data_IF_790978976894
#
_entry.id   IF_790978976894
#
_cell.length_a   1.000
_cell.length_b   1.000
_cell.length_c   1.000
_cell.angle_alpha   90.00
_cell.angle_beta   90.00
_cell.angle_gamma   90.00
#
_symmetry.space_group_name_H-M   'P 1'
#
loop_
_entity.id
_entity.type
_entity.pdbx_description
1 polymer ?
#
# COMPACT_ATOMS: atom_id res chain seq x y z
N UNK A 1 -14.95 39.48 -4.14
CA UNK A 1 -15.72 38.91 -3.04
C UNK A 1 -15.45 39.85 -1.44
N UNK A 2 -16.26 40.22 -0.87
CA UNK A 2 -16.09 40.67 0.70
C UNK A 2 -16.39 39.45 1.13
N UNK A 3 -15.38 38.72 1.56
CA UNK A 3 -15.02 37.21 2.73
C UNK A 3 -15.85 37.57 3.80
N UNK A 4 -15.09 38.72 4.52
CA UNK A 4 -16.05 39.57 5.72
C UNK A 4 -17.36 39.61 5.97
N UNK A 5 -18.24 40.42 4.87
CA UNK A 5 -19.36 40.98 5.18
C UNK A 5 -20.00 38.91 5.20
N UNK A 6 -19.41 37.93 4.26
CA UNK A 6 -20.19 36.31 4.11
C UNK A 6 -19.87 35.74 5.02
N UNK A 7 -19.05 36.22 6.12
CA UNK A 7 -18.49 35.71 6.85
C UNK A 7 -17.49 33.84 6.34
N UNK A 8 -17.16 34.20 5.52
CA UNK A 8 -16.58 32.75 4.88
C UNK A 8 -14.76 33.36 5.33
N UNK A 9 -14.49 32.27 5.17
CA UNK A 9 -12.85 32.14 5.18
C UNK A 9 -12.18 31.40 4.39
N UNK A 10 -11.13 31.20 3.66
CA UNK A 10 -10.53 30.36 2.73
C UNK A 10 -9.07 30.29 4.08
N UNK A 11 -9.00 28.60 3.85
CA UNK A 11 -7.84 27.77 4.42
C UNK A 11 -6.67 28.26 3.72
N UNK A 12 -5.77 28.81 3.85
CA UNK A 12 -4.51 28.92 3.05
C UNK A 12 -3.49 27.87 3.95
N UNK A 13 -3.75 27.15 4.78
CA UNK A 13 -2.60 26.12 5.35
C UNK A 13 -3.66 24.88 6.52
N UNK A 14 -2.98 23.72 6.28
CA UNK A 14 -3.42 22.99 6.93
C UNK A 14 -3.66 23.44 8.47
N UNK A 15 -5.38 22.71 8.91
CA UNK A 15 -5.55 23.27 10.47
C UNK A 15 -6.83 22.05 10.82
N UNK A 16 -6.75 22.07 12.10
CA UNK A 16 -7.85 21.58 12.30
C UNK A 16 -8.83 21.67 11.95
N UNK A 17 -10.30 20.70 11.56
CA UNK A 17 -11.36 20.42 11.35
C UNK A 17 -12.21 20.76 12.42
N UNK A 18 -13.02 21.90 12.71
CA UNK A 18 -14.14 21.78 13.86
C UNK A 18 -14.90 20.90 14.09
N UNK A 19 -15.00 20.39 15.08
CA UNK A 19 -16.20 19.05 15.60
C UNK A 19 -17.70 19.73 15.72
N UNK A 20 -18.68 19.25 15.35
CA UNK A 20 -19.93 19.76 15.19
C UNK A 20 -20.69 18.68 15.87
N UNK A 21 -21.02 18.47 17.14
CA UNK A 21 -21.64 17.39 17.76
C UNK A 21 -20.45 16.60 17.88
N UNK A 22 -20.76 15.04 17.57
CA UNK A 22 -19.25 14.13 17.98
C UNK A 22 -18.72 13.60 16.66
N UNK A 23 -18.86 13.75 15.49
CA UNK A 23 -18.18 13.57 14.76
C UNK A 23 -18.23 14.97 13.55
N UNK A 24 -17.35 14.61 12.73
CA UNK A 24 -16.81 15.94 11.41
C UNK A 24 -17.42 15.32 10.67
N UNK A 25 -18.45 16.76 9.89
CA UNK A 25 -19.18 16.16 9.07
C UNK A 25 -18.81 17.29 7.87
N UNK A 26 -18.50 17.13 6.47
CA UNK A 26 -17.92 18.27 5.64
C UNK A 26 -19.26 17.98 4.48
N UNK A 27 -19.99 19.21 4.45
CA UNK A 27 -20.74 19.15 2.76
C UNK A 27 -19.74 19.91 1.73
N UNK A 28 -19.55 18.98 0.34
CA UNK A 28 -18.77 19.59 -0.42
C UNK A 28 -19.57 19.53 -2.00
N UNK A 29 -20.20 20.58 -2.23
CA UNK A 29 -20.92 21.09 -3.45
C UNK A 29 -19.78 22.05 -4.70
N UNK A 30 -20.25 20.99 -5.63
CA UNK A 30 -20.00 20.93 -6.79
C UNK A 30 -20.72 21.73 -7.78
N UNK A 31 -21.21 23.03 -8.25
CA UNK A 31 -22.21 23.55 -9.16
C UNK A 31 -21.00 24.10 -11.00
N UNK A 32 -21.90 23.49 -11.76
CA UNK A 32 -21.35 23.27 -13.24
C UNK A 32 -22.02 24.34 -13.76
N UNK A 33 -21.43 25.16 -14.82
CA UNK A 33 -21.98 26.04 -15.36
C UNK A 33 -22.72 25.54 -16.52
N UNK A 34 -23.00 24.29 -16.86
CA UNK A 34 -23.88 23.23 -17.84
C UNK A 34 -25.43 22.92 -16.82
N UNK A 35 -24.76 23.44 -15.97
CA UNK A 35 -26.09 22.67 -15.10
C UNK A 35 -26.43 21.62 -14.21
N UNK A 36 -25.15 20.95 -14.00
CA UNK A 36 -24.75 19.84 -13.17
C UNK A 36 -24.34 19.56 -12.39
N UNK A 37 -25.20 20.03 -11.30
CA UNK A 37 -24.50 19.74 -9.96
C UNK A 37 -24.65 18.55 -9.00
N UNK A 38 -23.33 18.75 -8.01
CA UNK A 38 -22.80 17.65 -7.32
C UNK A 38 -22.99 17.81 -5.76
N UNK A 39 -23.58 17.14 -5.19
CA UNK A 39 -23.21 17.25 -3.60
C UNK A 39 -22.73 16.24 -2.57
N UNK A 40 -21.76 16.22 -1.84
CA UNK A 40 -21.39 14.90 -1.20
C UNK A 40 -21.40 15.54 0.14
N UNK A 41 -21.54 14.43 1.37
CA UNK A 41 -21.48 14.59 2.88
C UNK A 41 -20.53 13.85 3.33
N UNK A 42 -19.50 14.12 4.22
CA UNK A 42 -18.11 13.48 3.99
C UNK A 42 -17.85 13.48 5.51
N UNK A 43 -18.19 12.12 6.16
CA UNK A 43 -17.79 12.08 7.77
C UNK A 43 -16.62 11.85 7.59
N UNK A 44 -16.55 12.03 9.51
CA UNK A 44 -15.04 11.22 9.92
C UNK A 44 -15.32 10.07 10.00
N UNK A 45 -14.19 9.25 9.56
CA UNK A 45 -13.52 7.52 9.15
C UNK A 45 -14.06 7.31 11.06
N UNK A 46 -14.99 6.20 11.06
CA UNK A 46 -15.00 5.70 12.54
C UNK A 46 -13.74 4.99 13.14
N UNK A 47 -13.31 5.56 14.37
CA UNK A 47 -12.13 5.37 15.20
C UNK A 47 -11.79 3.50 14.92
N UNK A 48 -11.06 3.65 14.22
CA UNK A 48 -10.46 1.92 14.07
C UNK A 48 -9.68 1.17 15.35
N UNK A 49 -10.60 0.25 15.60
CA UNK A 49 -9.93 -0.92 16.71
C UNK A 49 -8.54 -0.58 16.67
N UNK A 50 -7.46 -0.65 17.57
CA UNK A 50 -6.33 -1.20 17.24
C UNK A 50 -6.38 -2.72 16.68
N UNK A 51 -5.36 -3.05 15.87
CA UNK A 51 -5.44 -3.68 15.20
C UNK A 51 -4.61 -4.58 16.07
N UNK A 52 -4.78 -5.81 16.37
CA UNK A 52 -4.24 -6.72 17.30
C UNK A 52 -3.17 -7.24 16.49
N UNK A 53 -1.79 -6.85 16.56
CA UNK A 53 -0.54 -6.71 15.97
C UNK A 53 -0.37 -8.07 16.93
N UNK A 54 -0.53 -9.36 16.43
CA UNK A 54 0.25 -10.42 16.81
C UNK A 54 1.65 -10.26 15.32
N UNK A 55 2.63 -10.40 16.60
CA UNK A 55 3.95 -10.44 16.60
C UNK A 55 4.55 -11.52 15.51
N UNK A 56 4.22 -10.79 14.21
CA UNK A 56 4.81 -12.03 13.63
C UNK A 56 6.00 -12.21 13.66
N UNK A 57 6.31 -13.81 13.57
CA UNK A 57 7.82 -13.80 13.21
C UNK A 57 8.59 -12.87 12.97
N UNK A 58 10.15 -12.72 13.54
CA UNK A 58 10.49 -11.80 13.44
C UNK A 58 11.41 -12.21 12.04
N UNK A 59 11.81 -13.42 11.44
CA UNK A 59 12.09 -13.99 10.11
C UNK A 59 11.49 -13.75 8.62
N UNK A 60 10.16 -13.64 9.37
CA UNK A 60 9.29 -13.03 8.11
C UNK A 60 9.39 -12.76 6.94
N UNK A 61 9.55 -12.65 5.28
CA UNK A 61 9.14 -12.13 4.49
C UNK A 61 8.50 -11.51 3.77
N UNK A 62 7.95 -10.05 4.03
CA UNK A 62 6.89 -9.68 3.29
C UNK A 62 6.74 -9.22 1.94
N UNK A 63 6.14 -9.87 0.86
CA UNK A 63 6.24 -9.84 -0.28
C UNK A 63 5.31 -8.16 -0.68
N UNK A 64 6.21 -7.32 -0.95
CA UNK A 64 5.62 -5.90 -1.59
C UNK A 64 5.57 -5.91 -3.27
N UNK A 65 4.74 -5.23 -3.67
CA UNK A 65 4.43 -4.33 -5.19
C UNK A 65 4.08 -3.47 -5.54
N UNK A 66 4.65 -2.83 -6.06
CA UNK A 66 4.52 -1.73 -6.85
C UNK A 66 4.33 -1.54 -8.70
N UNK A 67 3.68 -0.86 -8.94
CA UNK A 67 3.16 -1.03 -10.04
C UNK A 67 2.91 0.20 -10.49
N UNK A 68 2.93 0.51 -12.26
CA UNK A 68 2.82 2.07 -12.83
C UNK A 68 2.66 1.72 -14.42
N UNK A 69 2.17 2.68 -14.54
CA UNK A 69 1.89 3.06 -16.49
C UNK A 69 2.92 2.45 -17.04
N UNK A 70 3.85 3.44 -16.54
CA UNK A 70 5.17 3.24 -17.23
C UNK A 70 6.42 2.72 -16.59
N UNK A 71 7.77 3.07 -17.05
CA UNK A 71 8.79 2.38 -16.92
C UNK A 71 9.34 3.83 -15.75
N UNK A 72 9.81 4.82 -16.44
CA UNK A 72 9.98 5.86 -15.29
C UNK A 72 9.07 6.23 -14.28
N UNK A 73 7.87 6.16 -14.56
CA UNK A 73 6.93 6.33 -13.48
C UNK A 73 6.90 4.97 -12.06
N UNK A 74 7.44 4.04 -12.59
CA UNK A 74 7.34 2.75 -11.55
C UNK A 74 8.76 3.30 -10.89
N UNK A 75 10.29 3.83 -11.34
CA UNK A 75 11.29 4.12 -10.40
C UNK A 75 10.65 5.42 -10.34
N UNK A 76 10.10 6.46 -10.31
CA UNK A 76 9.99 7.75 -9.44
C UNK A 76 9.33 6.83 -8.34
N UNK A 77 8.12 6.20 -8.02
CA UNK A 77 7.50 5.52 -7.38
C UNK A 77 8.27 4.56 -6.73
N UNK A 78 9.43 3.67 -6.81
CA UNK A 78 10.55 3.33 -6.04
C UNK A 78 11.18 4.48 -5.16
N UNK A 79 11.41 5.40 -5.88
CA UNK A 79 11.92 6.63 -4.71
C UNK A 79 11.59 6.84 -3.74
N UNK A 80 10.32 7.04 -4.27
CA UNK A 80 9.57 7.95 -3.69
C UNK A 80 8.63 7.24 -2.12
N UNK A 81 8.48 5.47 -2.84
CA UNK A 81 8.26 5.17 -1.63
C UNK A 81 10.03 4.62 -0.55
N UNK A 82 10.76 4.49 -1.19
CA UNK A 82 12.02 4.87 -0.20
C UNK A 82 12.26 5.32 0.77
N UNK A 83 11.84 6.41 0.50
CA UNK A 83 11.86 8.00 1.16
C UNK A 83 10.71 7.70 2.14
N UNK A 84 9.45 7.34 1.65
CA UNK A 84 8.60 7.67 2.54
C UNK A 84 8.63 6.37 3.76
N UNK A 85 9.48 5.10 3.14
CA UNK A 85 9.53 4.20 4.29
C UNK A 85 10.83 4.60 5.16
N UNK A 86 11.68 5.25 4.49
CA UNK A 86 12.73 5.86 5.49
C UNK A 86 12.21 6.68 6.58
N UNK A 87 11.52 7.78 6.26
CA UNK A 87 10.49 8.73 7.17
C UNK A 87 9.76 7.96 7.95
N UNK A 88 9.19 6.95 7.89
CA UNK A 88 8.02 6.42 8.67
C UNK A 88 8.74 5.32 9.51
N UNK A 89 10.16 4.77 9.33
CA UNK A 89 10.47 3.74 9.99
C UNK A 89 11.11 4.68 11.24
N UNK A 90 11.65 5.17 11.32
CA UNK A 90 12.25 6.42 12.31
C UNK A 90 10.92 6.66 13.53
N UNK A 91 9.61 6.28 13.26
CA UNK A 91 8.86 6.35 14.41
C UNK A 91 7.95 5.72 14.88
N UNK A 92 9.08 5.01 16.03
CA UNK A 92 9.49 3.78 16.87
C UNK A 92 8.29 3.15 17.43
N UNK A 93 7.84 2.30 16.50
CA UNK A 93 7.16 0.91 16.79
C UNK A 93 5.77 0.83 16.71
N UNK A 94 5.25 2.22 16.48
CA UNK A 94 3.65 2.05 16.48
C UNK A 94 2.87 0.96 15.41
N UNK A 95 3.48 0.16 14.64
CA UNK A 95 3.09 -0.26 13.61
C UNK A 95 3.78 -1.37 13.16
N UNK A 96 3.15 -2.58 12.75
CA UNK A 96 4.16 -3.30 12.01
C UNK A 96 4.40 -2.47 10.70
N UNK A 97 5.33 -2.09 10.01
CA UNK A 97 5.28 -1.29 8.69
C UNK A 97 5.27 -2.17 7.66
N UNK A 98 5.70 -3.26 7.47
CA UNK A 98 5.88 -4.32 6.62
C UNK A 98 4.68 -5.11 5.91
N UNK A 99 4.18 -5.34 6.95
CA UNK A 99 3.09 -6.38 7.03
C UNK A 99 1.80 -5.12 6.42
N UNK A 100 1.56 -4.16 7.46
CA UNK A 100 0.67 -2.93 6.60
C UNK A 100 0.84 -2.37 5.32
N UNK A 101 2.31 -2.19 4.75
CA UNK A 101 2.23 -2.31 3.54
C UNK A 101 2.15 -3.03 2.41
N UNK A 102 2.80 -4.46 2.69
CA UNK A 102 2.56 -5.56 2.14
C UNK A 102 1.10 -5.57 1.57
N UNK A 103 -0.09 -5.81 2.75
CA UNK A 103 -1.33 -5.47 2.77
C UNK A 103 -1.93 -4.69 1.70
N UNK A 104 -1.33 -3.38 1.77
CA UNK A 104 -1.91 -2.15 1.37
C UNK A 104 -1.52 -2.06 -0.26
N UNK A 105 -0.34 -2.30 -0.10
CA UNK A 105 0.61 -2.59 -2.14
C UNK A 105 -0.56 -3.58 -2.57
N UNK A 106 -0.41 -5.09 -2.18
CA UNK A 106 -0.82 -6.21 -2.52
C UNK A 106 -3.08 -5.94 -2.94
N UNK A 107 -3.23 -5.99 -1.94
CA UNK A 107 -4.70 -5.99 -1.93
C UNK A 107 -5.83 -4.70 -1.98
N UNK A 108 -5.08 -3.08 -1.51
CA UNK A 108 -5.41 -2.46 -1.69
C UNK A 108 -5.51 -1.17 -2.77
N UNK A 109 -4.15 -1.27 -3.72
CA UNK A 109 -3.86 -1.13 -4.97
C UNK A 109 -4.05 -1.68 -6.05
N UNK A 110 -4.61 -0.66 -7.20
CA UNK A 110 -4.95 -1.30 -8.56
C UNK A 110 -3.47 -1.65 -8.87
N UNK A 111 -3.44 -2.41 -9.88
CA UNK A 111 -2.04 -3.14 -10.29
C UNK A 111 -2.63 -2.51 -11.88
N UNK A 112 -0.75 -1.91 -12.32
CA UNK A 112 -0.66 -1.75 -13.37
C UNK A 112 -0.09 -2.31 -14.35
N UNK A 113 -0.13 -2.32 -15.45
CA UNK A 113 1.39 -3.21 -16.68
C UNK A 113 2.80 -3.26 -15.96
N UNK A 114 3.54 -2.03 -15.79
CA UNK A 114 4.57 -2.09 -15.30
C UNK A 114 4.41 -2.45 -13.83
N UNK A 115 5.50 -3.33 -13.49
CA UNK A 115 5.55 -4.07 -12.00
C UNK A 115 7.22 -4.44 -11.43
N UNK A 116 7.01 -4.21 -10.24
CA UNK A 116 8.14 -4.13 -9.26
C UNK A 116 7.79 -5.31 -8.41
N UNK A 117 8.33 -6.63 -7.81
CA UNK A 117 8.13 -7.41 -7.00
C UNK A 117 9.22 -7.31 -6.32
N UNK A 118 8.72 -7.29 -4.90
CA UNK A 118 10.23 -7.87 -3.92
C UNK A 118 9.88 -8.79 -2.82
N UNK A 119 10.35 -9.11 -2.06
CA UNK A 119 10.26 -9.79 -0.62
C UNK A 119 11.26 -9.23 0.44
N UNK A 120 11.33 -8.38 1.61
CA UNK A 120 11.90 -7.68 2.40
C UNK A 120 11.76 -8.53 3.90
N UNK A 121 12.26 -8.19 4.42
CA UNK A 121 12.50 -8.55 5.80
C UNK A 121 12.93 -8.11 6.41
N UNK A 122 12.76 -6.56 6.60
CA UNK A 122 13.21 -5.14 7.01
C UNK A 122 13.27 -3.78 6.70
N UNK A 123 13.13 -2.85 7.13
CA UNK A 123 12.50 -1.56 5.98
C UNK A 123 13.79 -1.37 5.53
N UNK A 124 15.37 -1.42 6.31
CA UNK A 124 16.31 -1.17 5.79
C UNK A 124 16.42 -1.87 4.72
N UNK A 125 16.18 -3.17 4.57
CA UNK A 125 16.36 -3.77 3.07
C UNK A 125 15.53 -3.56 2.28
N UNK A 126 14.38 -3.18 2.16
CA UNK A 126 13.60 -2.31 1.49
C UNK A 126 13.59 -1.32 0.91
N UNK A 127 14.43 -0.21 1.71
CA UNK A 127 15.26 1.08 1.07
C UNK A 127 16.25 0.93 0.45
N UNK A 128 16.69 -0.55 0.92
CA UNK A 128 18.16 -0.90 -0.26
C UNK A 128 17.69 -1.21 -1.41
N UNK A 129 17.10 -2.29 -1.47
CA UNK A 129 16.40 -2.62 -2.76
C UNK A 129 15.66 -1.59 -3.36
N UNK A 130 14.77 -0.51 -3.32
CA UNK A 130 13.72 -0.01 -3.76
C UNK A 130 14.76 1.23 -4.06
N UNK A 131 15.89 1.43 -3.62
CA UNK A 131 17.10 2.65 -4.16
C UNK A 131 17.90 1.92 -5.31
N UNK A 132 18.10 0.92 -5.31
CA UNK A 132 18.78 0.07 -5.89
C UNK A 132 18.44 -0.37 -7.45
N UNK A 133 16.82 0.25 -7.31
CA UNK A 133 16.17 -0.05 -8.79
C UNK A 133 16.64 0.74 -9.81
N UNK A 134 16.46 0.45 -10.58
CA UNK A 134 17.25 0.37 -12.47
C UNK A 134 15.90 -0.90 -12.98
N UNK A 135 15.84 0.40 -14.48
CA UNK A 135 15.52 -0.22 -15.18
C UNK A 135 16.13 -1.73 -15.84
N UNK A 136 17.61 -1.86 -15.76
CA UNK A 136 18.83 -3.05 -16.06
C UNK A 136 18.55 -3.69 -14.89
N UNK A 137 18.12 -3.28 -13.44
CA UNK A 137 17.97 -4.51 -12.19
C UNK A 137 17.80 -5.50 -12.13
N UNK A 138 18.79 -6.52 -12.50
CA UNK A 138 18.52 -8.09 -11.90
C UNK A 138 18.91 -8.43 -10.98
N UNK A 139 18.11 -8.65 -9.80
CA UNK A 139 18.35 -9.39 -8.45
C UNK A 139 17.04 -10.21 -8.04
N UNK A 140 16.69 -10.13 -6.36
CA UNK A 140 15.49 -10.73 -6.07
C UNK A 140 14.40 -9.77 -6.47
N UNK A 141 14.50 -8.53 -7.09
CA UNK A 141 13.06 -8.20 -8.09
C UNK A 141 12.76 -8.59 -9.16
N UNK A 142 11.13 -8.89 -9.32
CA UNK A 142 10.93 -9.50 -10.32
C UNK A 142 10.29 -8.48 -11.23
N UNK A 143 11.08 -8.47 -12.01
CA UNK A 143 10.06 -6.94 -12.97
C UNK A 143 9.12 -7.80 -14.26
N UNK A 144 8.44 -7.27 -14.20
CA UNK A 144 7.35 -7.75 -15.57
C UNK A 144 6.94 -6.70 -16.09
N UNK A 145 7.76 -6.55 -17.65
CA UNK A 145 7.23 -5.51 -18.82
C UNK A 145 5.56 -6.08 -19.33
N UNK A 146 5.02 -5.08 -19.16
CA UNK A 146 3.58 -5.26 -19.87
C UNK A 146 3.06 -6.90 -19.51
N UNK A 147 2.17 -7.12 -18.95
CA UNK A 147 1.43 -8.00 -18.79
C UNK A 147 -0.27 -7.80 -19.18
N UNK A 148 -0.67 -8.40 -20.30
CA UNK A 148 -2.20 -7.48 -20.58
C UNK A 148 -2.60 -8.42 -19.84
N UNK A 149 -3.84 -7.50 -19.43
CA UNK A 149 -4.55 -7.99 -18.32
C UNK A 149 -5.69 -8.96 -19.46
N UNK A 150 -5.57 -10.63 -18.65
CA UNK A 150 -6.19 -11.33 -19.50
C UNK A 150 -7.70 -11.40 -19.48
N UNK A 151 -7.98 -11.82 -20.59
CA UNK A 151 -9.39 -11.37 -20.81
C UNK A 151 -10.67 -12.00 -19.85
N UNK A 152 -9.86 -13.16 -19.36
CA UNK A 152 -10.59 -14.05 -18.47
C UNK A 152 -9.33 -14.32 -16.89
N UNK A 153 -10.21 -14.22 -16.15
CA UNK A 153 -9.35 -14.31 -14.49
C UNK A 153 -8.47 -15.83 -14.71
N UNK A 154 -7.28 -15.61 -14.61
CA UNK A 154 -6.79 -17.18 -14.38
C UNK A 154 -7.22 -18.09 -14.26
N UNK A 155 -7.09 -19.28 -14.55
CA UNK A 155 -7.56 -20.14 -13.35
C UNK A 155 -6.28 -20.57 -12.77
N UNK A 156 -6.25 -21.36 -11.57
CA UNK A 156 -5.14 -21.31 -10.40
C UNK A 156 -5.14 -23.21 -10.83
N UNK A 157 -4.29 -24.10 -10.73
CA UNK A 157 -4.16 -25.40 -10.35
C UNK A 157 -3.19 -25.83 -9.27
N UNK A 158 -3.79 -26.41 -8.11
CA UNK A 158 -2.69 -26.84 -7.15
C UNK A 158 -2.27 -28.34 -7.15
N UNK A 159 -1.04 -28.63 -7.56
CA UNK A 159 0.02 -29.81 -7.63
C UNK A 159 0.44 -30.02 -6.63
N UNK A 160 -0.17 -31.32 -5.87
CA UNK A 160 0.39 -32.13 -4.30
C UNK A 160 0.48 -33.19 -4.97
N UNK A 161 2.32 -33.38 -4.67
CA UNK A 161 3.19 -34.58 -5.40
C UNK A 161 2.91 -35.67 -4.23
N UNK A 162 2.94 -36.74 -4.86
CA UNK A 162 2.65 -38.11 -4.23
C UNK A 162 3.82 -38.38 -3.26
N UNK A 163 4.54 -39.57 -3.09
CA UNK A 163 5.37 -39.73 -2.51
C UNK A 163 6.84 -40.05 -3.00
N UNK A 164 7.79 -39.39 -2.12
CA UNK A 164 9.38 -39.63 -3.06
C UNK A 164 9.89 -38.54 -2.91
N UNK A 165 9.24 -37.28 -2.86
CA UNK A 165 9.51 -35.69 -3.00
C UNK A 165 9.96 -35.08 -1.22
N UNK A 166 9.37 -36.19 -0.31
CA UNK A 166 9.28 -36.06 1.29
C UNK A 166 10.58 -35.92 1.74
N UNK A 167 11.28 -34.66 2.59
CA UNK A 167 12.56 -34.94 3.36
C UNK A 167 12.76 -34.18 4.62
N UNK A 168 13.34 -34.38 5.48
CA UNK A 168 13.31 -34.30 7.23
C UNK A 168 12.75 -32.75 7.51
N UNK A 169 13.36 -31.83 6.63
CA UNK A 169 13.30 -30.23 7.13
C UNK A 169 11.87 -29.59 6.77
N UNK A 170 11.06 -30.87 5.94
CA UNK A 170 10.27 -30.30 5.19
C UNK A 170 8.60 -29.47 5.91
N UNK A 171 8.59 -28.86 5.38
CA UNK A 171 7.24 -27.85 6.33
C UNK A 171 7.55 -27.34 7.99
N UNK A 172 8.81 -27.81 8.27
CA UNK A 172 9.02 -26.94 9.65
C UNK A 172 8.82 -25.56 9.72
N UNK A 173 9.51 -25.14 8.72
CA UNK A 173 9.56 -23.11 8.47
C UNK A 173 8.03 -23.39 8.74
N UNK A 174 7.29 -23.36 7.72
CA UNK A 174 6.14 -23.18 7.87
C UNK A 174 5.12 -23.36 8.91
N UNK A 175 5.51 -24.49 10.11
CA UNK A 175 4.79 -24.50 10.99
C UNK A 175 5.02 -23.90 11.54
N UNK A 176 6.32 -23.32 12.25
CA UNK A 176 6.41 -22.12 12.91
C UNK A 176 6.34 -20.84 12.87
N UNK A 177 5.88 -20.21 11.17
CA UNK A 177 5.78 -18.85 10.53
C UNK A 177 4.33 -19.00 10.48
N UNK A 178 3.40 -19.72 10.21
CA UNK A 178 1.79 -20.12 9.63
C UNK A 178 1.28 -20.68 10.87
N UNK A 179 0.74 -19.38 11.46
CA UNK A 179 -0.34 -19.98 12.48
C UNK A 179 -1.68 -20.82 11.43
N UNK A 180 -2.34 -22.13 11.69
CA UNK A 180 -3.16 -23.07 11.77
C UNK A 180 -4.54 -22.66 12.37
#
# INVERSE_FOLDING_TARGET
>A
IDFTALKLRVPTKMESFPKTGDQRIVGVNSLGFGGANAHAIVGEAPAQAPVATESAPSDRGWPLVLSARSENALQNIASRMADWVEDHSKDNGKSPLLPSLSYTLGARRNHHSYRLTMVAHSPDELIQELRSFTPETTGNMIRTSFTPRPEHAPRIGFVMSGQGPQWWGMGRELMRSEPV
#
